data_IF_025439432857
#
_entry.id   IF_025439432857
#
_cell.length_a   1.000
_cell.length_b   1.000
_cell.length_c   1.000
_cell.angle_alpha   90.00
_cell.angle_beta   90.00
_cell.angle_gamma   90.00
#
_symmetry.space_group_name_H-M   'P 1'
#
loop_
_entity.id
_entity.type
_entity.pdbx_description
1 polymer ?
#
# COMPACT_ATOMS: atom_id res chain seq x y z
N UNK A 1 6.58 14.75 0.10
CA UNK A 1 6.13 12.82 -0.22
C UNK A 1 5.23 12.47 0.68
N UNK A 2 4.57 13.30 2.25
CA UNK A 2 3.34 12.55 2.62
C UNK A 2 2.42 12.98 2.26
N UNK A 3 2.32 14.09 1.51
CA UNK A 3 0.67 14.81 1.46
C UNK A 3 -0.04 13.82 0.32
N UNK A 4 0.88 13.39 -0.76
CA UNK A 4 -0.12 12.53 -1.56
C UNK A 4 -0.62 11.27 -1.33
N UNK A 5 0.10 10.48 0.03
CA UNK A 5 -0.39 9.27 -0.06
C UNK A 5 -1.62 9.17 1.08
N UNK A 6 -1.76 10.15 2.07
CA UNK A 6 -2.99 10.63 2.73
C UNK A 6 -4.03 10.95 1.99
N UNK A 7 -3.98 12.03 1.21
CA UNK A 7 -4.93 11.85 0.16
C UNK A 7 -5.49 11.04 -0.87
N UNK A 8 -5.10 10.43 -1.00
CA UNK A 8 -5.00 9.26 -1.95
C UNK A 8 -6.37 7.88 -1.10
N UNK A 9 -5.45 7.99 -0.14
CA UNK A 9 -6.55 6.61 1.17
C UNK A 9 -7.49 7.57 1.44
N UNK A 10 -7.72 8.66 1.80
CA UNK A 10 -8.63 9.25 2.64
C UNK A 10 -10.14 9.24 1.23
N UNK A 11 -9.10 9.84 0.31
CA UNK A 11 -10.41 9.68 -1.38
C UNK A 11 -10.69 8.05 -1.45
N UNK A 12 -10.16 7.39 -1.07
CA UNK A 12 -10.59 5.89 -1.61
C UNK A 12 -11.95 5.47 -0.53
N UNK A 13 -11.21 5.96 1.10
CA UNK A 13 -11.83 5.29 1.96
C UNK A 13 -12.71 6.11 2.24
N UNK A 14 -12.92 7.49 2.15
CA UNK A 14 -14.30 8.86 2.90
C UNK A 14 -14.97 8.83 1.79
N UNK A 15 -14.40 9.15 0.00
CA UNK A 15 -15.21 9.81 -1.19
C UNK A 15 -15.64 8.55 -2.09
N UNK A 16 -14.75 7.59 -2.00
CA UNK A 16 -15.63 6.21 -3.19
C UNK A 16 -16.16 5.37 -1.89
N UNK A 17 -16.10 5.26 -0.73
CA UNK A 17 -16.45 4.28 0.30
C UNK A 17 -16.05 2.75 0.22
N UNK A 18 -14.85 2.73 -0.85
CA UNK A 18 -13.96 1.81 -0.58
C UNK A 18 -14.06 0.47 0.34
N UNK A 19 -14.17 -0.39 0.21
CA UNK A 19 -14.07 -1.51 1.11
C UNK A 19 -12.43 -2.00 1.55
N UNK A 20 -11.48 -1.69 0.36
CA UNK A 20 -10.16 -1.80 0.36
C UNK A 20 -9.78 -1.59 -0.55
N UNK A 21 -8.20 -0.66 -0.30
CA UNK A 21 -7.33 -0.84 -1.28
C UNK A 21 -6.49 -1.64 -1.21
N UNK A 22 -6.08 -1.94 -2.40
CA UNK A 22 -5.09 -3.27 -3.01
C UNK A 22 -3.79 -2.59 -3.88
N UNK A 23 -2.09 -2.84 -3.04
CA UNK A 23 -1.32 -2.42 -3.74
C UNK A 23 -0.69 -3.68 -4.27
N UNK A 24 0.08 -3.72 -5.21
CA UNK A 24 0.84 -5.03 -5.96
C UNK A 24 2.34 -4.24 -6.22
N UNK A 25 2.99 -4.96 -6.21
CA UNK A 25 4.66 -4.41 -6.58
C UNK A 25 4.92 -6.00 -7.08
N UNK A 26 6.91 -6.16 -7.51
CA UNK A 26 7.22 -7.20 -7.86
C UNK A 26 7.84 -7.09 -6.63
N UNK A 27 7.97 -8.99 -6.45
CA UNK A 27 8.56 -9.83 -5.15
C UNK A 27 10.27 -8.63 -4.91
N UNK A 28 10.70 -8.71 -5.79
CA UNK A 28 11.82 -8.41 -5.38
C UNK A 28 11.94 -7.06 -5.29
N UNK A 29 11.08 -5.83 -5.04
CA UNK A 29 11.08 -4.89 -5.39
C UNK A 29 11.26 -4.59 -3.17
N UNK A 30 11.94 -4.98 -2.65
CA UNK A 30 11.85 -4.30 -1.28
C UNK A 30 11.91 -3.32 -0.48
N UNK A 31 12.09 -2.21 -1.39
CA UNK A 31 11.98 -0.69 -1.29
C UNK A 31 10.61 -0.42 -1.08
N UNK A 32 9.47 -0.67 -1.96
CA UNK A 32 8.34 -0.65 -1.94
C UNK A 32 7.77 -1.41 -1.71
N UNK A 33 7.87 -2.79 -1.53
CA UNK A 33 7.26 -3.50 0.19
C UNK A 33 7.60 -2.75 1.42
N UNK A 34 8.68 -2.67 1.57
CA UNK A 34 8.80 -1.72 3.18
C UNK A 34 8.02 -0.45 3.16
N UNK A 35 7.78 0.03 2.52
CA UNK A 35 7.13 1.48 2.32
C UNK A 35 5.63 1.22 2.37
N UNK A 36 4.83 0.13 1.97
CA UNK A 36 3.84 0.00 1.57
C UNK A 36 3.19 -0.84 2.99
N UNK A 37 4.22 -1.60 3.84
CA UNK A 37 3.91 -2.10 5.28
C UNK A 37 4.60 -1.44 6.03
N UNK A 38 5.15 0.09 5.54
CA UNK A 38 5.41 1.06 6.93
C UNK A 38 3.82 2.37 6.51
N UNK A 39 3.22 1.69 5.70
CA UNK A 39 1.91 2.72 5.66
C UNK A 39 1.10 2.32 6.48
N UNK A 40 0.63 0.62 7.01
CA UNK A 40 0.12 0.04 7.40
C UNK A 40 -0.85 -1.01 7.05
N UNK A 41 -0.49 -1.15 5.44
CA UNK A 41 -0.97 -2.41 4.45
C UNK A 41 -0.60 -4.11 4.85
N UNK A 42 -1.17 -4.72 5.24
CA UNK A 42 -1.12 -6.14 5.30
C UNK A 42 -0.34 -7.11 4.37
N UNK A 43 0.04 -7.98 4.26
CA UNK A 43 0.10 -8.67 2.93
C UNK A 43 -0.61 -9.92 2.62
N UNK A 44 -1.45 -10.24 2.06
CA UNK A 44 -2.23 -11.06 1.33
C UNK A 44 -1.50 -12.22 0.56
N UNK A 45 -0.64 -12.34 0.09
CA UNK A 45 0.36 -12.95 -0.79
C UNK A 45 1.35 -12.99 -1.74
N UNK A 46 1.37 -14.01 -2.01
CA UNK A 46 2.16 -13.89 -3.07
C UNK A 46 1.78 -14.53 -4.65
N UNK A 47 1.47 -14.02 -5.55
CA UNK A 47 0.77 -14.56 -7.01
C UNK A 47 2.29 -15.04 -7.32
N UNK A 48 2.81 -16.59 -7.65
CA UNK A 48 3.66 -16.79 -8.48
C UNK A 48 3.68 -16.96 -9.86
N UNK A 49 4.62 -16.45 -10.45
CA UNK A 49 4.66 -16.19 -12.31
C UNK A 49 3.26 -15.27 -13.19
N UNK A 50 2.89 -14.43 -11.79
CA UNK A 50 1.91 -13.62 -12.21
C UNK A 50 2.01 -13.14 -13.12
N UNK A 51 3.14 -12.11 -13.50
CA UNK A 51 2.98 -11.35 -14.89
C UNK A 51 4.58 -11.47 -15.99
N UNK A 52 4.33 -11.51 -16.83
CA UNK A 52 5.57 -11.78 -18.01
C UNK A 52 6.35 -9.91 -17.47
N UNK A 53 7.10 -9.68 -17.73
CA UNK A 53 7.82 -8.51 -17.18
C UNK A 53 8.27 -8.33 -19.47
N UNK A 54 8.36 -6.68 -19.83
CA UNK A 54 9.28 -6.44 -20.97
C UNK A 54 10.27 -6.92 -21.82
N UNK A 55 11.29 -7.45 -20.98
CA UNK A 55 12.04 -8.93 -21.32
C UNK A 55 11.94 -10.25 -21.47
N UNK A 56 10.63 -10.04 -21.24
CA UNK A 56 10.25 -11.59 -21.38
C UNK A 56 10.33 -12.79 -20.00
N UNK A 57 10.88 -12.09 -19.04
CA UNK A 57 11.24 -12.72 -17.67
C UNK A 57 9.63 -13.08 -16.72
N UNK A 58 9.70 -13.72 -15.99
CA UNK A 58 8.37 -14.15 -16.08
C UNK A 58 8.64 -13.60 -14.15
N UNK A 59 7.51 -12.98 -13.62
CA UNK A 59 7.85 -12.43 -12.00
C UNK A 59 6.32 -12.67 -11.58
N UNK A 60 6.78 -12.82 -9.82
CA UNK A 60 5.92 -12.82 -8.72
C UNK A 60 5.75 -11.19 -8.44
N UNK A 61 4.64 -11.61 -7.87
CA UNK A 61 3.85 -10.51 -7.43
C UNK A 61 3.61 -10.57 -6.06
N UNK A 62 3.97 -9.69 -5.19
CA UNK A 62 3.56 -9.36 -4.05
C UNK A 62 1.96 -8.80 -3.82
N UNK A 63 0.90 -9.03 -3.01
CA UNK A 63 -0.26 -8.24 -3.15
C UNK A 63 -0.50 -8.21 -1.75
N UNK A 64 -0.81 -6.64 -0.96
CA UNK A 64 -1.10 -6.22 -0.43
C UNK A 64 -2.28 -5.53 -0.07
N UNK A 65 -2.92 -5.45 0.82
CA UNK A 65 -4.46 -4.05 1.27
C UNK A 65 -4.39 -4.04 2.33
N UNK A 66 -5.39 -2.53 2.41
CA UNK A 66 -5.82 -1.75 3.72
C UNK A 66 -7.00 -2.17 3.65
N UNK A 67 -7.68 -2.04 4.64
CA UNK A 67 -9.36 -2.23 4.73
C UNK A 67 -9.56 -0.84 5.26
N UNK A 68 -10.75 -0.83 5.10
CA UNK A 68 -11.59 0.52 5.44
C UNK A 68 -11.35 0.26 6.97
N UNK A 69 -11.94 -0.09 7.56
CA UNK A 69 -12.24 -0.38 8.85
C UNK A 69 -10.71 -0.60 9.91
N UNK A 70 -9.16 -0.42 9.03
CA UNK A 70 -7.84 -0.14 9.55
C UNK A 70 -7.74 1.22 9.09
N UNK A 71 -8.43 1.94 8.81
CA UNK A 71 -8.03 3.68 7.97
C UNK A 71 -7.92 4.39 9.26
N UNK A 72 -9.27 4.24 10.10
CA UNK A 72 -9.11 5.86 10.80
C UNK A 72 -7.68 5.46 11.71
N UNK A 73 -7.14 4.54 11.98
CA UNK A 73 -6.46 4.53 12.87
C UNK A 73 -4.82 4.73 12.62
N UNK A 74 -4.73 4.09 11.32
CA UNK A 74 -3.79 4.78 10.29
C UNK A 74 -3.30 6.26 9.75
N UNK A 75 -4.54 6.74 9.61
CA UNK A 75 -4.42 8.01 9.45
C UNK A 75 -3.86 8.74 10.43
N UNK A 76 -4.48 8.26 12.28
CA UNK A 76 -4.41 9.25 13.00
C UNK A 76 -2.36 8.73 13.35
N UNK A 77 -2.44 7.52 12.81
CA UNK A 77 -0.71 7.72 12.90
C UNK A 77 -0.05 8.35 11.77
N UNK A 78 -0.10 8.49 10.51
CA UNK A 78 0.46 8.78 9.41
C UNK A 78 0.20 10.47 9.53
N UNK A 79 -0.81 11.03 10.57
CA UNK A 79 -1.11 12.38 10.67
C UNK A 79 0.14 12.93 11.83
N UNK A 80 0.24 11.68 12.66
CA UNK A 80 0.95 11.97 13.59
C UNK A 80 2.33 12.34 13.61
N UNK A 81 2.97 10.71 12.46
CA UNK A 81 4.30 11.32 11.73
C UNK A 81 4.59 12.79 11.06
N UNK A 82 3.06 13.66 10.48
CA UNK A 82 3.48 14.16 9.90
C UNK A 82 3.79 15.59 10.40
N UNK A 83 2.84 15.19 11.82
CA UNK A 83 3.49 16.68 13.01
C UNK A 83 4.35 16.36 13.54
N UNK A 84 5.31 15.33 14.13
CA UNK A 84 6.64 15.37 14.50
C UNK A 84 7.76 15.97 14.11
N UNK A 85 8.14 16.72 15.12
CA UNK A 85 9.30 17.74 14.76
C UNK A 85 10.27 16.37 14.40
N UNK A 86 11.52 16.27 13.46
CA UNK A 86 12.25 15.81 13.08
C UNK A 86 13.39 16.21 13.93
#
# INVERSE_FOLDING_TARGET
>A
MPMIFESFMEYAFEQLGGVAVEFRTHFLNHQSRRAIERLGAKRDGILRSHLRARDGSIRDTCVYSMLASEWPAIKTHLLWLMAKPR
#
